data_IF_658073452424
#
_entry.id   IF_658073452424
#
_cell.length_a   1.000
_cell.length_b   1.000
_cell.length_c   1.000
_cell.angle_alpha   90.00
_cell.angle_beta   90.00
_cell.angle_gamma   90.00
#
_symmetry.space_group_name_H-M   'P 1'
#
loop_
_entity.id
_entity.type
_entity.pdbx_description
1 polymer ?
#
# COMPACT_ATOMS: atom_id res chain seq x y z
N UNK A 1 -1.31 -13.46 4.54
CA UNK A 1 -1.31 -12.66 4.98
C UNK A 1 -1.74 -11.39 4.76
N UNK A 2 -1.84 -10.76 3.90
CA UNK A 2 -2.60 -9.27 3.92
C UNK A 2 -3.58 -9.17 4.09
N UNK A 3 -4.23 -10.31 2.77
CA UNK A 3 -5.75 -10.55 3.47
C UNK A 3 -6.37 -10.64 4.47
N UNK A 4 -5.80 -11.48 5.49
CA UNK A 4 -5.93 -11.59 6.92
C UNK A 4 -6.14 -9.97 7.91
N UNK A 5 -5.12 -8.92 7.02
CA UNK A 5 -4.99 -8.12 8.10
C UNK A 5 -5.84 -7.00 7.46
N UNK A 6 -6.23 -6.85 6.23
CA UNK A 6 -6.97 -5.81 5.57
C UNK A 6 -8.79 -6.31 6.29
N UNK A 7 -8.72 -7.75 6.40
CA UNK A 7 -10.64 -8.40 6.98
C UNK A 7 -10.10 -7.72 8.84
N UNK A 8 -9.53 -8.26 9.43
CA UNK A 8 -9.25 -7.11 10.69
C UNK A 8 -9.63 -5.52 10.55
N UNK A 9 -9.17 -5.22 10.29
CA UNK A 9 -8.62 -3.68 9.81
C UNK A 9 -10.15 -3.23 9.10
N UNK A 10 -11.20 -4.42 8.47
CA UNK A 10 -12.43 -3.60 7.90
C UNK A 10 -13.15 -4.27 9.03
N UNK A 11 -13.40 -5.10 9.59
CA UNK A 11 -14.06 -5.32 10.99
C UNK A 11 -14.34 -4.03 11.68
N UNK A 12 -12.95 -3.62 12.13
CA UNK A 12 -12.62 -2.86 13.02
C UNK A 12 -13.54 -0.99 12.70
N UNK A 13 -13.40 -1.06 11.34
CA UNK A 13 -14.56 0.11 10.63
C UNK A 13 -13.42 0.96 9.60
N UNK A 14 -12.31 0.44 9.72
CA UNK A 14 -11.41 1.14 8.61
C UNK A 14 -11.83 1.27 7.20
N UNK A 15 -11.65 2.50 7.22
CA UNK A 15 -12.68 3.03 5.20
C UNK A 15 -11.48 3.13 4.84
N UNK A 16 -10.25 3.22 4.37
CA UNK A 16 -9.04 2.86 3.44
C UNK A 16 -8.04 2.18 4.52
N UNK A 17 -6.98 1.30 3.77
CA UNK A 17 -5.75 1.10 4.00
C UNK A 17 -4.97 1.52 3.27
N UNK A 18 -3.52 1.49 3.90
CA UNK A 18 -2.88 2.66 2.84
C UNK A 18 -1.03 1.57 3.75
N UNK A 19 -0.18 1.34 3.05
CA UNK A 19 0.93 1.11 3.05
C UNK A 19 2.09 1.74 2.35
N UNK A 20 3.29 1.76 2.41
CA UNK A 20 4.42 2.24 1.70
C UNK A 20 5.57 0.85 1.22
N UNK A 21 5.98 1.50 -0.11
CA UNK A 21 6.91 0.07 -0.49
C UNK A 21 7.89 0.70 -1.00
N UNK A 22 8.89 0.16 -1.30
CA UNK A 22 10.42 0.73 -2.36
C UNK A 22 9.92 0.90 -3.71
N UNK A 23 9.85 1.83 -4.41
CA UNK A 23 10.47 2.29 -5.49
C UNK A 23 11.39 0.87 -6.29
N UNK A 24 10.49 0.62 -7.42
CA UNK A 24 11.17 -0.88 -8.22
C UNK A 24 10.96 -1.60 -7.99
N UNK A 25 10.29 -2.13 -6.62
CA UNK A 25 9.66 -3.08 -6.35
C UNK A 25 8.78 -3.58 -6.84
N UNK A 26 8.56 -4.26 -8.31
CA UNK A 26 7.65 -4.83 -9.52
C UNK A 26 6.78 -5.80 -8.97
N UNK A 27 7.38 -6.85 -7.62
CA UNK A 27 6.62 -7.59 -7.54
C UNK A 27 5.40 -7.03 -6.31
N UNK A 28 5.91 -6.22 -5.41
CA UNK A 28 5.41 -5.87 -4.75
C UNK A 28 4.22 -4.79 -5.25
N UNK A 29 4.44 -3.77 -6.07
CA UNK A 29 3.71 -3.15 -6.92
C UNK A 29 2.40 -4.13 -7.66
N UNK A 30 3.20 -5.05 -8.02
CA UNK A 30 1.68 -6.24 -8.59
C UNK A 30 0.77 -6.81 -7.74
N UNK A 31 1.36 -6.87 -6.58
CA UNK A 31 0.90 -7.74 -5.40
C UNK A 31 -0.16 -6.85 -4.73
N UNK A 32 0.13 -5.38 -4.69
CA UNK A 32 -1.10 -4.81 -4.20
C UNK A 32 -1.72 -3.89 -5.36
N UNK A 33 -1.76 -4.09 -6.10
CA UNK A 33 -2.56 -3.45 -7.39
C UNK A 33 -3.29 -3.96 -8.07
N UNK A 34 -2.99 -5.84 -7.62
CA UNK A 34 -4.08 -7.16 -7.86
C UNK A 34 -5.01 -6.93 -6.79
N UNK A 35 -4.66 -5.72 -5.77
CA UNK A 35 -5.11 -6.02 -4.39
C UNK A 35 -6.44 -4.94 -4.02
N UNK A 36 -6.39 -4.14 -5.00
CA UNK A 36 -7.00 -2.71 -5.34
C UNK A 36 -6.37 -1.70 -5.15
N UNK A 37 -4.77 -1.58 -4.64
CA UNK A 37 -3.97 -0.47 -4.28
C UNK A 37 -3.91 0.41 -5.28
N UNK A 38 -3.58 1.32 -5.48
CA UNK A 38 -3.83 2.66 -5.97
C UNK A 38 -2.35 3.73 -5.47
N UNK A 39 -1.51 3.90 -6.58
CA UNK A 39 -0.46 4.86 -6.33
C UNK A 39 -1.44 6.31 -6.00
N UNK A 40 -0.58 7.10 -4.52
CA UNK A 40 -1.30 8.09 -4.09
C UNK A 40 -0.01 8.89 -4.26
N UNK A 41 1.11 8.64 -3.59
CA UNK A 41 2.37 9.61 -3.40
C UNK A 41 3.36 8.60 -3.74
N UNK A 42 4.61 9.77 -3.57
CA UNK A 42 5.97 8.76 -3.85
C UNK A 42 6.65 10.03 -2.64
N UNK A 43 7.45 9.96 -1.48
CA UNK A 43 8.32 10.18 -0.89
C UNK A 43 10.01 9.92 -1.31
N UNK A 44 10.32 11.06 -1.38
CA UNK A 44 11.73 10.97 -1.84
C UNK A 44 12.76 10.67 -0.44
N UNK A 45 14.03 9.71 -0.65
CA UNK A 45 14.53 9.30 -0.30
C UNK A 45 14.40 8.83 1.02
N UNK A 46 13.24 8.15 1.22
CA UNK A 46 12.62 7.59 2.30
C UNK A 46 13.06 6.86 3.29
N UNK A 47 13.69 5.73 2.52
CA UNK A 47 14.62 4.68 2.76
C UNK A 47 16.19 4.79 2.84
N UNK A 48 16.43 5.64 1.99
CA UNK A 48 17.90 6.38 1.66
C UNK A 48 17.66 7.22 1.02
N UNK A 49 19.00 7.76 0.98
CA UNK A 49 19.15 8.93 -0.31
C UNK A 49 19.47 7.84 -1.64
N UNK A 50 18.30 8.01 -2.06
CA UNK A 50 18.19 7.65 -3.57
C UNK A 50 17.33 6.45 -3.91
N UNK A 51 17.08 5.91 -2.63
CA UNK A 51 16.08 5.23 -2.34
C UNK A 51 14.45 5.64 -1.46
N UNK A 52 13.77 5.80 -2.67
CA UNK A 52 12.23 6.12 -3.11
C UNK A 52 11.24 5.34 -2.24
N UNK A 53 9.88 6.14 -1.35
CA UNK A 53 9.13 4.84 -1.00
C UNK A 53 7.55 5.48 -2.16
N UNK A 54 6.55 4.71 -2.48
CA UNK A 54 5.57 4.40 -2.54
C UNK A 54 4.59 4.28 -1.88
N UNK A 55 3.41 5.29 -1.71
CA UNK A 55 2.85 5.35 -1.06
C UNK A 55 1.55 4.96 -1.63
N UNK A 56 0.69 3.66 -0.90
CA UNK A 56 -0.42 3.50 -1.79
C UNK A 56 -1.53 3.08 -0.97
N UNK A 57 -2.88 3.30 -1.78
CA UNK A 57 -3.77 3.38 -0.82
C UNK A 57 -4.99 2.72 -1.26
N UNK A 58 -6.06 1.34 -0.69
CA UNK A 58 -7.26 0.77 -1.16
C UNK A 58 -7.79 1.42 -0.31
N UNK A 59 -9.30 1.92 -1.14
CA UNK A 59 -10.55 2.34 -0.43
C UNK A 59 -11.42 1.14 -0.02
N UNK A 60 -12.04 1.54 0.98
CA UNK A 60 -13.19 -0.18 1.59
C UNK A 60 -14.28 0.27 1.31
N UNK A 61 -15.01 -0.20 0.53
CA UNK A 61 -16.53 -0.06 -0.21
C UNK A 61 -17.03 -0.63 0.77
N UNK A 62 -17.99 -0.01 0.96
CA UNK A 62 -19.06 -0.28 2.08
C UNK A 62 -20.26 -1.27 1.42
#
# INVERSE_FOLDING_TARGET
MLEKLESWAIERGAKALMLEMREGNQAAMSLYQKNGYQLISRRENYYAKGINALIMRKEVEL
#
